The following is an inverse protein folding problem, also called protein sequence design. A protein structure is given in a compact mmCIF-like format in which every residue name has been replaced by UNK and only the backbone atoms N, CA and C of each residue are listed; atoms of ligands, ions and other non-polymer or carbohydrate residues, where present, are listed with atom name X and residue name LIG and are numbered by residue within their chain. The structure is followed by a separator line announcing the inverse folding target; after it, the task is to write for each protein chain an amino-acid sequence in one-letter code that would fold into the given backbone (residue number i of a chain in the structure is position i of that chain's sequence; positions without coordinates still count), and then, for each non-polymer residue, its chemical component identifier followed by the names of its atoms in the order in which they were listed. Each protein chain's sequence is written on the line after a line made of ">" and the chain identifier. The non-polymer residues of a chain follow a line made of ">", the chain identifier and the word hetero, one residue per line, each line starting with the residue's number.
data_IF_397706163728
#
_entry.id   IF_397706163728
#
_cell.length_a   1.000
_cell.length_b   1.000
_cell.length_c   1.000
_cell.angle_alpha   90.00
_cell.angle_beta   90.00
_cell.angle_gamma   90.00
#
_symmetry.space_group_name_H-M   'P 1'
#
loop_
_entity.id
_entity.type
_entity.pdbx_description
1 polymer ?
#
# COMPACT_ATOMS: atom_id res chain seq x y z
N UNK A 1 5.61 -37.99 -1.39
CA UNK A 1 4.85 -38.06 -0.11
C UNK A 1 4.84 -36.41 0.38
N UNK A 2 4.44 -35.68 -0.11
CA UNK A 2 4.70 -34.05 0.48
C UNK A 2 4.06 -34.25 1.78
N UNK A 3 4.93 -34.10 2.75
CA UNK A 3 4.49 -34.39 4.31
C UNK A 3 4.56 -33.08 5.25
N UNK A 4 4.18 -31.55 4.90
CA UNK A 4 3.99 -30.73 5.23
C UNK A 4 2.61 -30.33 4.88
N UNK A 5 1.70 -30.25 5.66
CA UNK A 5 0.19 -29.80 5.56
C UNK A 5 0.95 -28.25 5.77
N UNK A 6 1.31 -27.19 5.29
CA UNK A 6 1.24 -26.11 5.27
C UNK A 6 -0.28 -25.48 5.61
N UNK A 7 -0.44 -24.94 6.99
CA UNK A 7 -1.80 -24.47 7.34
C UNK A 7 -2.10 -23.35 6.58
N UNK A 8 -2.92 -23.09 5.92
CA UNK A 8 -3.61 -22.09 5.33
C UNK A 8 -3.56 -21.15 6.11
N UNK A 9 -2.87 -20.12 5.83
CA UNK A 9 -3.26 -18.92 6.18
C UNK A 9 -4.25 -17.90 6.43
N UNK A 10 -4.80 -17.09 7.34
CA UNK A 10 -6.58 -16.45 7.30
C UNK A 10 -6.40 -16.04 6.32
N UNK A 11 -5.70 -15.39 5.68
CA UNK A 11 -6.06 -14.41 4.33
C UNK A 11 -5.98 -15.70 3.08
N UNK A 12 -5.34 -16.55 2.96
CA UNK A 12 -5.96 -17.22 1.90
C UNK A 12 -6.80 -17.77 2.14
N UNK A 13 -7.93 -17.77 3.83
CA UNK A 13 -8.93 -18.89 3.82
C UNK A 13 -9.86 -17.56 3.20
N UNK A 14 -10.20 -16.46 3.48
CA UNK A 14 -10.57 -14.49 2.51
C UNK A 14 -10.84 -15.25 1.54
N UNK A 15 -9.46 -15.27 0.84
CA UNK A 15 -9.50 -14.84 -0.83
C UNK A 15 -10.73 -16.23 -1.63
N UNK A 16 -10.33 -17.69 -0.71
CA UNK A 16 -11.51 -18.81 -0.82
C UNK A 16 -12.89 -18.36 -1.17
N UNK A 17 -12.95 -17.66 0.18
CA UNK A 17 -14.52 -16.81 0.65
C UNK A 17 -15.14 -16.07 -0.51
N UNK A 18 -13.99 -15.12 -0.45
CA UNK A 18 -14.78 -14.20 -1.71
C UNK A 18 -14.96 -14.78 -3.48
N UNK A 19 -13.87 -15.87 -3.87
CA UNK A 19 -14.16 -16.36 -4.67
C UNK A 19 -14.95 -16.86 -5.02
N UNK A 20 -15.62 -18.20 -3.97
CA UNK A 20 -16.66 -19.02 -3.48
C UNK A 20 -18.34 -18.62 -4.03
N UNK A 21 -18.02 -16.71 -4.09
CA UNK A 21 -19.24 -15.81 -3.89
C UNK A 21 -19.17 -15.54 -5.67
N UNK A 22 -18.09 -15.65 -6.25
CA UNK A 22 -18.69 -15.27 -7.41
C UNK A 22 -18.98 -16.13 -8.35
N UNK A 23 -19.95 -15.75 -9.48
CA UNK A 23 -20.74 -16.40 -10.47
C UNK A 23 -19.85 -17.23 -11.18
N UNK A 24 -19.04 -16.40 -11.62
CA UNK A 24 -18.57 -16.83 -13.72
C UNK A 24 -16.83 -17.12 -13.22
N UNK A 25 -16.84 -18.31 -13.64
CA UNK A 25 -14.96 -18.61 -13.83
C UNK A 25 -14.12 -17.33 -14.56
N UNK A 26 -14.22 -16.14 -15.08
CA UNK A 26 -14.09 -15.01 -15.68
C UNK A 26 -14.09 -14.42 -14.51
N UNK A 27 -15.11 -14.20 -13.39
CA UNK A 27 -14.97 -13.50 -12.28
C UNK A 27 -14.08 -13.60 -11.19
N UNK A 28 -14.09 -15.07 -11.13
CA UNK A 28 -13.02 -15.73 -10.06
C UNK A 28 -11.79 -15.98 -10.38
N UNK A 29 -11.59 -15.61 -12.00
CA UNK A 29 -10.18 -15.16 -12.43
C UNK A 29 -9.44 -13.68 -11.98
N UNK A 30 -10.11 -12.74 -12.14
CA UNK A 30 -10.01 -11.62 -12.05
C UNK A 30 -10.21 -10.89 -10.56
N UNK A 31 -11.10 -11.98 -9.82
CA UNK A 31 -10.97 -11.53 -8.46
C UNK A 31 -9.14 -12.09 -7.99
N UNK A 32 -8.75 -13.35 -8.52
CA UNK A 32 -7.82 -14.18 -7.79
C UNK A 32 -6.70 -13.40 -8.17
N UNK A 33 -6.80 -13.03 -9.99
CA UNK A 33 -5.27 -11.44 -10.19
C UNK A 33 -5.27 -10.27 -9.26
N UNK A 34 -6.05 -9.97 -8.89
CA UNK A 34 -6.59 -8.74 -7.73
C UNK A 34 -5.51 -8.92 -6.86
N UNK A 35 -6.13 -10.31 -6.39
CA UNK A 35 -5.60 -10.87 -4.70
C UNK A 35 -4.22 -11.01 -4.80
N UNK A 36 -3.99 -11.64 -5.85
CA UNK A 36 -2.64 -11.76 -6.01
C UNK A 36 -1.54 -10.41 -6.28
N UNK A 37 -2.00 -9.72 -7.14
CA UNK A 37 -1.22 -8.70 -7.38
C UNK A 37 -1.25 -7.84 -5.96
N UNK A 38 -2.04 -7.70 -4.97
CA UNK A 38 -2.41 -7.20 -3.87
C UNK A 38 -1.44 -7.72 -3.28
N UNK A 39 -1.34 -9.08 -2.73
CA UNK A 39 -0.63 -9.48 -1.71
C UNK A 39 0.59 -9.66 -1.82
N UNK A 40 1.36 -9.08 -2.99
CA UNK A 40 2.89 -8.39 -3.25
C UNK A 40 2.75 -7.39 -2.49
N UNK A 41 3.25 -7.23 -1.09
CA UNK A 41 3.36 -5.37 -0.96
C UNK A 41 5.32 -4.68 -0.98
N UNK A 42 6.19 -5.94 -1.80
CA UNK A 42 7.53 -5.40 -1.46
C UNK A 42 7.29 -4.55 -2.58
N UNK A 43 6.96 -4.53 -3.74
CA UNK A 43 6.40 -3.60 -4.79
C UNK A 43 5.84 -2.34 -5.31
N UNK A 44 5.27 -1.52 -5.96
CA UNK A 44 4.64 -0.50 -6.70
C UNK A 44 3.23 -1.87 -7.13
N UNK A 45 2.01 -1.89 -7.00
CA UNK A 45 0.84 -2.51 -7.69
C UNK A 45 1.37 -2.63 -9.14
N UNK A 46 1.65 -1.63 -9.59
CA UNK A 46 1.65 -1.50 -11.18
C UNK A 46 2.53 -2.46 -11.78
N UNK A 47 3.46 -2.32 -10.77
CA UNK A 47 4.81 -3.83 -11.25
C UNK A 47 4.22 -5.38 -10.99
N UNK A 48 3.23 -5.48 -10.10
CA UNK A 48 2.49 -6.72 -10.03
C UNK A 48 1.85 -7.36 -10.69
N UNK A 49 1.60 -6.38 -11.95
CA UNK A 49 0.78 -7.14 -13.23
C UNK A 49 1.94 -7.09 -14.69
N UNK A 50 1.26 -7.94 -15.41
CA UNK A 50 2.38 -7.89 -17.00
C UNK A 50 1.53 -6.79 -17.38
N UNK A 51 2.83 -6.27 -18.57
CA UNK A 51 3.05 -5.05 -19.49
C UNK A 51 1.39 -4.82 -20.24
N UNK A 52 0.53 -5.68 -20.35
CA UNK A 52 -0.49 -5.53 -21.33
C UNK A 52 -1.52 -5.29 -20.09
N UNK A 53 -1.86 -6.01 -19.72
CA UNK A 53 -2.41 -5.34 -18.10
C UNK A 53 -2.54 -4.50 -17.35
N UNK A 54 -1.17 -4.26 -16.96
CA UNK A 54 -0.86 -2.57 -16.80
C UNK A 54 -0.96 -1.38 -17.80
N UNK A 55 -1.20 -1.51 -18.93
CA UNK A 55 -1.25 -1.03 -19.92
C UNK A 55 -3.03 -0.28 -19.95
N UNK A 56 -3.94 -1.02 -19.28
CA UNK A 56 -5.18 -1.10 -19.25
C UNK A 56 -5.90 -0.48 -18.21
N UNK A 57 -5.22 -1.09 -16.94
CA UNK A 57 -5.72 -0.75 -15.74
C UNK A 57 -5.33 0.64 -15.16
N UNK A 58 -4.00 0.88 -15.60
CA UNK A 58 -3.63 2.10 -15.16
C UNK A 58 -3.82 3.36 -16.48
N UNK A 59 -3.49 4.38 -15.52
CA UNK A 59 -3.08 5.58 -16.28
C UNK A 59 -2.04 5.59 -17.28
N UNK A 60 -2.12 6.69 -18.48
CA UNK A 60 -1.22 6.44 -19.32
C UNK A 60 0.61 6.45 -18.75
N UNK A 61 0.42 7.63 -17.59
CA UNK A 61 2.08 7.60 -17.45
C UNK A 61 1.91 7.09 -15.91
N UNK A 62 0.85 5.85 -15.68
CA UNK A 62 1.00 4.55 -14.31
C UNK A 62 0.81 5.08 -12.95
N UNK A 63 0.60 6.46 -12.94
CA UNK A 63 0.44 7.22 -11.49
C UNK A 63 -1.08 7.11 -10.64
N UNK A 64 -2.12 5.90 -11.25
CA UNK A 64 -3.13 5.84 -11.00
C UNK A 64 -4.25 4.84 -11.43
N UNK A 65 -5.21 4.36 -11.65
CA UNK A 65 -5.86 3.63 -12.04
C UNK A 65 -6.67 4.63 -13.44
N UNK A 66 -6.57 3.74 -14.30
CA UNK A 66 -7.55 4.36 -15.17
C UNK A 66 -8.61 4.94 -14.98
N UNK A 67 -9.26 5.67 -15.58
CA UNK A 67 -10.80 6.42 -15.03
C UNK A 67 -11.82 5.73 -15.73
N UNK A 68 -11.46 4.83 -16.46
CA UNK A 68 -12.49 3.85 -16.89
C UNK A 68 -12.71 2.54 -16.16
N UNK A 69 -11.53 1.85 -14.81
CA UNK A 69 -11.65 0.99 -13.88
C UNK A 69 -12.45 1.56 -13.29
N UNK A 70 -13.49 2.00 -12.56
CA UNK A 70 -14.41 2.31 -11.47
C UNK A 70 -15.18 1.44 -10.97
N UNK A 71 -15.15 0.11 -11.74
CA UNK A 71 -16.00 -0.90 -10.31
C UNK A 71 -15.15 -2.70 -10.77
N UNK A 72 -15.30 -3.51 -10.47
CA UNK A 72 -14.90 -4.98 -10.95
C UNK A 72 -15.26 -5.40 -12.18
N UNK A 73 -16.44 -5.00 -12.08
CA UNK A 73 -16.38 -6.13 -13.85
C UNK A 73 -15.42 -4.93 -14.52
N UNK A 74 -15.26 -3.36 -14.44
CA UNK A 74 -14.37 -2.93 -15.52
C UNK A 74 -13.05 -3.60 -15.64
N UNK A 75 -12.31 -3.84 -14.02
CA UNK A 75 -11.12 -4.39 -13.81
C UNK A 75 -11.30 -6.03 -15.17
N UNK A 76 -12.44 -6.22 -14.79
CA UNK A 76 -12.82 -8.04 -15.20
C UNK A 76 -12.17 -7.29 -16.72
N UNK A 77 -12.83 -6.64 -17.28
CA UNK A 77 -13.28 -6.68 -19.03
C UNK A 77 -11.85 -6.39 -19.52
N UNK A 78 -11.40 -5.41 -18.45
CA UNK A 78 -9.59 -5.55 -18.98
C UNK A 78 -8.84 -6.38 -19.13
N UNK A 79 -9.27 -6.93 -18.12
CA UNK A 79 -8.31 -8.40 -17.90
C UNK A 79 -8.40 -9.21 -18.63
N UNK A 80 -9.78 -9.70 -19.17
CA UNK A 80 -10.97 -10.96 -19.80
C UNK A 80 -10.52 -10.38 -21.83
N UNK A 81 -11.00 -9.64 -21.86
CA UNK A 81 -10.70 -8.68 -23.34
C UNK A 81 -9.63 -9.58 -23.81
N UNK A 82 -8.46 -9.85 -23.27
CA UNK A 82 -7.03 -9.99 -23.75
C UNK A 82 -6.64 -11.36 -23.87
N UNK A 83 -7.36 -12.14 -22.19
CA UNK A 83 -7.07 -13.71 -22.87
C UNK A 83 -8.09 -14.52 -23.88
N UNK A 84 -9.08 -14.02 -24.79
CA UNK A 84 -9.61 -14.21 -25.87
C UNK A 84 -8.73 -14.30 -27.17
N UNK A 85 -8.21 -12.86 -26.86
CA UNK A 85 -7.06 -12.59 -27.69
C UNK A 85 -5.89 -13.35 -28.29
N UNK A 86 -5.22 -14.25 -26.76
CA UNK A 86 -4.13 -14.67 -26.51
C UNK A 86 -4.67 -16.16 -26.65
N UNK A 87 -5.95 -16.41 -26.60
CA UNK A 87 -5.98 -18.16 -26.74
C UNK A 87 -5.95 -18.28 -28.24
N UNK A 88 -6.13 -17.48 -28.45
CA UNK A 88 -5.80 -17.66 -30.35
C UNK A 88 -4.94 -18.24 -31.25
N UNK A 89 -3.64 -17.82 -30.16
CA UNK A 89 -2.79 -17.42 -30.90
C UNK A 89 -1.66 -18.79 -30.34
N UNK A 90 -1.78 -19.42 -28.47
CA UNK A 90 -0.97 -19.94 -28.22
C UNK A 90 -1.66 -21.36 -26.64
N UNK A 91 -2.49 -21.87 -27.03
CA UNK A 91 -2.89 -23.25 -26.18
C UNK A 91 -1.99 -24.32 -26.13
N UNK A 92 -1.03 -23.93 -25.41
CA UNK A 92 0.38 -25.44 -25.18
C UNK A 92 -0.57 -26.14 -24.40
N UNK A 93 -0.71 -27.34 -24.54
CA UNK A 93 -1.37 -28.56 -23.11
C UNK A 93 -0.05 -28.58 -22.09
N UNK A 94 -0.41 -28.71 -20.92
CA UNK A 94 1.00 -28.83 -19.92
C UNK A 94 1.81 -29.86 -20.06
N UNK A 95 1.12 -30.80 -21.18
CA UNK A 95 2.47 -31.92 -21.96
C UNK A 95 3.25 -31.44 -22.95
N UNK A 96 2.51 -30.59 -23.27
CA UNK A 96 3.44 -29.53 -24.56
C UNK A 96 4.44 -28.89 -23.58
N UNK A 97 3.88 -28.38 -22.47
CA UNK A 97 5.08 -27.03 -21.99
C UNK A 97 6.24 -27.49 -21.02
N UNK A 98 5.58 -29.36 -20.35
CA UNK A 98 6.63 -30.19 -20.03
C UNK A 98 7.79 -30.90 -20.91
N UNK A 99 7.66 -30.86 -21.67
CA UNK A 99 8.57 -31.06 -23.42
C UNK A 99 9.11 -30.02 -23.96
N UNK A 100 8.70 -28.61 -23.52
CA UNK A 100 9.88 -27.54 -24.05
C UNK A 100 10.48 -27.46 -22.72
N UNK A 101 12.05 -27.94 -23.59
CA UNK A 101 13.28 -27.61 -22.97
C UNK A 101 13.97 -26.26 -22.89
N UNK A 102 13.49 -25.40 -23.54
CA UNK A 102 14.01 -23.90 -23.56
C UNK A 102 13.89 -23.21 -22.59
N UNK A 103 14.63 -22.68 -21.74
CA UNK A 103 14.93 -22.03 -20.84
C UNK A 103 13.71 -20.51 -21.06
N UNK A 104 12.56 -20.32 -20.80
CA UNK A 104 11.51 -18.95 -21.35
C UNK A 104 12.28 -18.58 -20.20
N UNK A 105 13.52 -17.43 -21.04
CA UNK A 105 14.14 -16.10 -20.82
C UNK A 105 13.17 -14.87 -20.28
N UNK A 106 12.21 -15.19 -18.93
CA UNK A 106 11.47 -13.99 -18.14
C UNK A 106 13.27 -13.25 -17.65
N UNK A 107 12.88 -11.93 -18.11
CA UNK A 107 14.24 -10.90 -17.41
C UNK A 107 13.87 -11.03 -15.78
N UNK A 108 13.98 -12.08 -15.54
CA UNK A 108 13.61 -12.23 -13.35
C UNK A 108 14.51 -11.47 -12.97
N UNK A 109 15.71 -10.78 -12.79
CA UNK A 109 16.92 -9.90 -12.73
C UNK A 109 15.86 -8.66 -11.95
N UNK A 110 15.15 -8.26 -13.33
CA UNK A 110 14.73 -6.83 -12.73
C UNK A 110 13.60 -7.18 -11.94
N UNK A 111 12.39 -8.27 -11.76
CA UNK A 111 11.38 -8.42 -10.52
C UNK A 111 12.23 -8.76 -9.43
N UNK A 112 13.35 -9.28 -9.02
CA UNK A 112 13.64 -9.70 -7.83
C UNK A 112 14.78 -8.60 -7.48
N UNK A 113 15.06 -7.35 -8.22
CA UNK A 113 15.49 -6.28 -7.90
C UNK A 113 14.75 -5.06 -7.22
N UNK A 114 13.55 -5.18 -8.00
CA UNK A 114 12.46 -4.29 -7.36
C UNK A 114 11.72 -4.91 -6.35
N UNK A 115 11.55 -6.53 -6.43
CA UNK A 115 10.80 -6.95 -5.10
C UNK A 115 11.95 -6.72 -3.67
N UNK A 116 13.36 -6.30 -3.61
CA UNK A 116 14.25 -6.06 -2.97
C UNK A 116 14.01 -4.44 -2.14
N UNK A 117 13.98 -3.62 -3.13
CA UNK A 117 14.10 -2.17 -3.24
C UNK A 117 13.08 -1.75 -2.27
N UNK A 118 12.16 -1.93 -1.89
CA UNK A 118 10.79 -1.50 -0.95
C UNK A 118 10.71 -2.58 0.31
N UNK A 119 10.16 -2.31 1.07
CA UNK A 119 9.74 -2.88 2.33
C UNK A 119 7.83 -2.16 2.57
N UNK A 120 7.03 -2.82 2.24
CA UNK A 120 5.57 -1.88 3.35
C UNK A 120 5.80 -1.74 4.76
N UNK A 121 5.18 -0.80 5.34
CA UNK A 121 4.99 -0.48 6.71
C UNK A 121 4.31 -1.71 7.39
N UNK A 122 3.51 -2.12 6.74
CA UNK A 122 2.68 -2.78 7.28
C UNK A 122 2.08 -4.46 6.31
N UNK A 123 1.53 -5.67 6.46
CA UNK A 123 1.97 -6.87 5.61
C UNK A 123 0.28 -7.06 5.08
N UNK A 124 0.14 -7.95 4.35
CA UNK A 124 -0.82 -7.80 3.53
C UNK A 124 -2.10 -8.15 4.44
N UNK A 125 -2.00 -9.39 5.36
CA UNK A 125 -3.24 -9.31 5.88
C UNK A 125 -3.59 -8.20 6.89
N UNK A 126 -2.71 -7.32 7.13
CA UNK A 126 -3.34 -6.02 7.74
C UNK A 126 -3.79 -5.01 6.81
N UNK A 127 -2.92 -4.91 5.40
CA UNK A 127 -3.58 -3.88 4.65
C UNK A 127 -5.03 -4.54 4.17
N UNK A 128 -5.42 -5.64 4.13
CA UNK A 128 -7.03 -5.87 3.82
C UNK A 128 -7.67 -5.34 4.81
N UNK A 129 -7.37 -5.77 6.46
CA UNK A 129 -8.24 -5.13 7.57
C UNK A 129 -8.30 -3.60 7.64
N UNK A 130 -7.09 -2.52 7.07
CA UNK A 130 -6.76 -1.24 6.96
C UNK A 130 -7.48 -0.97 6.01
N UNK A 131 -8.36 -1.87 4.71
CA UNK A 131 -9.20 -1.32 3.54
C UNK A 131 -10.57 -1.77 3.62
N UNK A 132 -10.93 -2.88 4.85
CA UNK A 132 -12.10 -2.85 5.67
C UNK A 132 -12.53 -1.88 6.85
N UNK A 133 -11.50 -1.21 6.99
CA UNK A 133 -11.93 -0.50 8.14
C UNK A 133 -12.01 1.16 6.91
N UNK A 134 -11.40 1.36 6.15
CA UNK A 134 -11.57 2.78 4.99
C UNK A 134 -12.80 2.50 4.51
N UNK A 135 -13.13 1.66 3.82
CA UNK A 135 -14.75 1.04 3.07
C UNK A 135 -15.91 1.14 4.19
N UNK A 136 -15.57 0.29 5.28
CA UNK A 136 -16.69 1.03 6.23
C UNK A 136 -17.13 2.05 6.80
N UNK A 137 -18.42 1.93 6.45
CA UNK A 137 -19.09 3.49 7.29
C UNK A 137 -19.72 3.35 8.87
N UNK A 138 -19.44 2.18 9.57
CA UNK A 138 -19.37 2.34 10.64
C UNK A 138 -18.10 3.04 11.77
N UNK A 139 -18.35 3.96 12.55
CA UNK A 139 -17.49 4.53 13.80
C UNK A 139 -17.55 3.44 14.54
N UNK A 140 -17.15 2.37 14.67
CA UNK A 140 -16.68 1.03 15.34
C UNK A 140 -14.78 1.02 15.29
N UNK A 141 -14.11 1.93 16.09
CA UNK A 141 -12.78 2.50 15.29
C UNK A 141 -12.31 0.84 15.81
N UNK A 142 -12.24 0.38 17.10
CA UNK A 142 -11.27 -0.19 18.05
C UNK A 142 -11.21 -1.80 17.58
N UNK A 143 -12.20 -2.66 16.79
CA UNK A 143 -12.13 -4.18 17.20
C UNK A 143 -12.06 -4.53 15.26
N UNK A 144 -11.69 -3.61 14.11
CA UNK A 144 -11.43 -3.89 13.29
C UNK A 144 -10.12 -4.27 12.72
N UNK A 145 -9.26 -3.57 13.32
CA UNK A 145 -8.08 -4.06 13.26
C UNK A 145 -7.15 -4.93 13.70
N UNK A 146 -8.09 -5.22 14.42
CA UNK A 146 -7.74 -7.03 15.20
C UNK A 146 -7.67 -8.44 14.62
N UNK A 147 -6.37 -8.77 14.06
CA UNK A 147 -6.02 -10.12 13.31
C UNK A 147 -6.42 -11.37 14.27
N UNK A 148 -6.77 -11.26 15.39
CA UNK A 148 -7.44 -12.13 15.63
C UNK A 148 -8.40 -12.31 15.46
N UNK A 149 -9.53 -11.55 15.17
CA UNK A 149 -10.80 -12.26 14.44
C UNK A 149 -10.95 -11.63 12.79
N UNK A 150 -9.74 -11.62 12.50
CA UNK A 150 -9.24 -11.24 10.90
C UNK A 150 -10.40 -12.04 9.96
N UNK A 151 -10.83 -13.09 9.94
CA UNK A 151 -12.23 -13.62 9.14
C UNK A 151 -13.35 -13.06 9.67
N UNK A 152 -13.41 -12.88 10.57
CA UNK A 152 -15.03 -12.19 11.44
C UNK A 152 -15.00 -10.68 10.77
N UNK A 153 -13.93 -9.89 10.98
CA UNK A 153 -13.84 -8.67 10.23
C UNK A 153 -14.18 -8.14 9.08
N UNK A 154 -13.61 -8.91 8.46
CA UNK A 154 -13.84 -8.81 6.96
C UNK A 154 -14.98 -9.74 6.36
N UNK A 155 -16.03 -10.45 6.97
CA UNK A 155 -17.10 -11.09 6.74
C UNK A 155 -18.00 -11.05 5.77
N UNK A 156 -18.19 -9.30 6.37
CA UNK A 156 -19.49 -8.77 5.57
C UNK A 156 -18.74 -8.25 3.96
N UNK A 157 -17.92 -8.89 3.40
CA UNK A 157 -17.26 -8.12 1.95
C UNK A 157 -17.72 -9.98 1.59
N UNK A 158 -17.93 -11.16 1.82
CA UNK A 158 -18.26 -12.13 1.08
C UNK A 158 -20.08 -13.09 1.04
N UNK A 159 -20.54 -11.53 1.51
CA UNK A 159 -22.34 -11.98 1.88
C UNK A 159 -22.68 -12.43 0.56
N UNK A 160 -22.33 -11.65 -0.67
CA UNK A 160 -22.80 -12.07 -1.92
C UNK A 160 -21.98 -11.83 -2.43
N UNK A 161 -22.04 -11.96 -3.89
CA UNK A 161 -21.96 -12.01 -5.41
C UNK A 161 -20.92 -10.06 -5.35
N UNK A 162 -22.24 -9.29 -5.11
CA UNK A 162 -22.15 -7.64 -5.40
C UNK A 162 -20.91 -7.27 -4.44
N UNK A 163 -20.89 -7.98 -2.60
CA UNK A 163 -19.90 -7.43 -2.05
C UNK A 163 -18.63 -7.59 -2.34
N UNK A 164 -19.11 -8.96 -2.65
CA UNK A 164 -17.37 -9.93 -3.22
C UNK A 164 -16.83 -8.93 -4.08
N UNK A 165 -17.41 -8.78 -5.11
CA UNK A 165 -17.09 -7.79 -6.34
C UNK A 165 -16.29 -6.40 -5.71
N UNK A 166 -17.06 -5.63 -5.29
CA UNK A 166 -17.06 -4.61 -4.49
C UNK A 166 -16.05 -4.36 -3.56
N UNK A 167 -15.68 -5.47 -2.70
CA UNK A 167 -14.64 -5.62 -2.10
C UNK A 167 -13.21 -5.69 -2.78
N UNK A 168 -13.17 -6.90 -3.96
CA UNK A 168 -11.88 -6.77 -4.36
C UNK A 168 -11.69 -5.79 -5.12
N UNK A 169 -12.76 -5.04 -5.73
CA UNK A 169 -12.42 -3.31 -6.61
C UNK A 169 -11.48 -2.47 -5.75
N UNK A 170 -12.04 -2.54 -4.06
CA UNK A 170 -11.49 -1.48 -3.51
C UNK A 170 -10.14 -1.90 -2.92
N UNK A 171 -10.10 -3.32 -3.14
CA UNK A 171 -8.70 -3.76 -2.47
C UNK A 171 -7.64 -2.81 -3.78
N UNK A 172 -7.91 -3.48 -4.64
CA UNK A 172 -7.14 -2.83 -5.94
C UNK A 172 -6.89 -1.12 -5.79
N UNK A 173 -7.91 -0.47 -5.37
CA UNK A 173 -8.23 1.19 -5.56
C UNK A 173 -7.11 1.16 -4.36
N UNK A 174 -7.67 1.22 -3.19
CA UNK A 174 -6.49 1.22 -2.30
C UNK A 174 -5.46 0.82 -2.06
N UNK A 175 -4.81 -0.04 -2.82
CA UNK A 175 -3.72 -0.87 -3.16
C UNK A 175 -2.65 0.53 -4.03
N UNK A 176 -3.34 1.12 -4.92
CA UNK A 176 -3.41 2.23 -5.36
C UNK A 176 -2.57 3.29 -4.61
N UNK A 177 -4.01 3.42 -4.17
CA UNK A 177 -3.53 4.80 -2.87
C UNK A 177 -2.63 4.61 -2.22
N UNK A 178 -2.45 3.47 -1.30
CA UNK A 178 -1.44 3.03 -0.18
C UNK A 178 0.01 3.19 -0.95
N UNK A 179 0.55 2.73 -2.11
CA UNK A 179 1.35 2.79 -2.84
C UNK A 179 1.76 4.12 -2.93
N UNK A 180 1.10 5.07 -3.19
CA UNK A 180 0.97 6.57 -3.50
C UNK A 180 1.31 7.74 -2.44
N UNK A 181 0.76 7.11 -1.33
CA UNK A 181 0.36 8.29 -0.27
C UNK A 181 0.62 7.60 0.78
N UNK A 182 0.79 6.42 1.04
CA UNK A 182 1.68 5.76 2.41
C UNK A 182 3.06 5.39 2.41
N UNK A 183 3.56 5.89 3.45
CA UNK A 183 5.31 5.46 3.85
C UNK A 183 6.06 4.19 3.23
N UNK A 184 6.75 4.28 2.70
CA UNK A 184 7.52 3.11 2.54
C UNK A 184 8.92 2.78 3.01
N UNK A 185 9.36 1.81 3.30
CA UNK A 185 11.13 2.05 3.56
C UNK A 185 11.78 1.83 1.96
N UNK A 186 12.84 2.53 1.84
CA UNK A 186 13.40 2.25 0.62
C UNK A 186 14.78 1.63 0.68
N UNK A 187 15.19 0.34 -0.21
CA UNK A 187 16.80 0.10 -0.32
C UNK A 187 17.34 0.20 -1.24
N UNK A 188 18.02 1.23 -1.82
CA UNK A 188 18.53 1.95 -2.51
C UNK A 188 19.89 2.97 -2.44
N UNK A 189 21.05 2.41 -3.50
CA UNK A 189 22.45 3.63 -3.38
C UNK A 189 22.65 3.49 -2.64
N UNK A 190 23.15 4.29 -1.58
CA UNK A 190 23.88 4.43 -0.42
C UNK A 190 23.39 3.90 1.14
N UNK A 191 21.84 3.95 0.60
CA UNK A 191 21.03 3.03 1.57
C UNK A 191 20.34 2.07 1.79
N UNK A 192 21.15 1.24 0.74
CA UNK A 192 21.09 -0.46 0.49
C UNK A 192 20.76 -1.31 1.46
N UNK A 193 21.82 -0.98 2.88
CA UNK A 193 21.85 -1.54 4.08
C UNK A 193 20.73 -1.69 4.70
N UNK A 194 20.59 0.12 5.02
CA UNK A 194 20.20 0.46 6.11
C UNK A 194 18.33 0.65 5.93
N UNK A 195 18.51 0.59 4.91
CA UNK A 195 17.21 1.54 4.63
C UNK A 195 16.57 2.71 4.97
N UNK A 196 16.00 3.99 4.46
CA UNK A 196 15.52 4.84 3.90
C UNK A 196 14.07 5.45 4.24
N UNK A 197 13.43 5.95 5.33
CA UNK A 197 12.07 6.29 4.64
C UNK A 197 11.98 6.66 3.39
N UNK A 198 10.57 6.63 2.71
CA UNK A 198 10.53 7.07 1.59
C UNK A 198 8.59 6.92 1.11
N UNK A 199 8.33 8.38 0.08
CA UNK A 199 7.29 8.68 0.24
C UNK A 199 7.53 8.99 -1.08
N UNK A 200 6.69 7.73 -1.79
CA UNK A 200 7.21 8.18 -3.62
C UNK A 200 5.65 7.66 -4.37
N UNK A 201 5.56 7.64 -5.89
CA UNK A 201 4.62 7.39 -6.26
C UNK A 201 5.49 6.44 -7.72
N UNK A 202 5.05 5.61 -8.11
CA UNK A 202 5.30 5.10 -9.63
C UNK A 202 4.55 5.93 -10.81
N UNK A 203 5.43 6.32 -11.74
CA UNK A 203 5.19 6.71 -12.98
C UNK A 203 5.82 5.80 -14.15
N UNK A 204 5.69 6.37 -15.22
CA UNK A 204 6.44 5.76 -16.06
C UNK A 204 7.30 6.76 -16.95
N UNK A 205 8.28 6.20 -18.04
CA UNK A 205 8.54 7.18 -18.99
C UNK A 205 9.13 6.35 -20.14
N UNK A 206 9.15 7.05 -20.88
CA UNK A 206 9.70 6.09 -21.98
C UNK A 206 11.11 5.97 -22.38
N UNK A 207 11.37 4.35 -22.63
CA UNK A 207 12.88 4.79 -22.87
C UNK A 207 13.18 5.27 -24.70
N UNK A 208 13.73 5.83 -24.92
CA UNK A 208 14.05 5.78 -26.42
C UNK A 208 15.10 5.03 -26.61
N UNK A 209 15.09 3.98 -26.08
CA UNK A 209 16.44 2.75 -27.40
C UNK A 209 15.99 1.82 -27.07
N UNK A 210 14.77 1.69 -26.12
CA UNK A 210 14.10 0.41 -26.38
C UNK A 210 12.46 0.25 -26.53
N UNK A 211 11.71 1.65 -26.76
CA UNK A 211 10.53 1.62 -27.18
C UNK A 211 9.52 1.40 -25.99
N UNK A 212 9.73 1.20 -24.92
CA UNK A 212 8.89 0.45 -23.89
C UNK A 212 8.79 1.46 -23.21
N UNK A 213 7.84 1.69 -22.49
CA UNK A 213 7.78 2.31 -20.79
C UNK A 213 8.88 1.59 -19.93
N UNK A 214 9.04 2.38 -18.75
CA UNK A 214 10.18 1.96 -17.59
C UNK A 214 9.41 2.79 -16.52
N UNK A 215 9.42 2.11 -15.46
CA UNK A 215 9.26 3.03 -13.59
C UNK A 215 10.18 3.65 -13.64
N UNK A 216 9.43 4.67 -13.08
CA UNK A 216 10.37 5.91 -12.47
C UNK A 216 9.50 6.30 -11.21
N UNK A 217 10.49 6.61 -10.56
CA UNK A 217 10.06 6.48 -8.84
C UNK A 217 10.56 7.98 -8.18
N UNK A 218 9.05 8.84 -7.81
CA UNK A 218 9.37 10.07 -7.89
C UNK A 218 8.60 10.47 -6.31
N UNK A 219 8.97 11.68 -5.88
CA UNK A 219 7.98 11.70 -4.43
C UNK A 219 7.01 11.96 -5.19
N UNK A 220 5.23 12.02 -3.94
CA UNK A 220 4.05 11.98 -4.05
C UNK A 220 3.50 13.42 -4.69
N UNK A 221 4.25 14.46 -4.06
CA UNK A 221 4.03 15.23 -3.83
C UNK A 221 4.51 16.50 -4.69
N UNK A 222 5.94 16.01 -5.28
CA UNK A 222 6.89 16.29 -6.20
C UNK A 222 7.91 16.10 -6.05
N UNK A 223 9.40 16.63 -6.31
CA UNK A 223 10.49 15.86 -6.33
C UNK A 223 10.63 15.69 -4.80
N UNK A 224 11.56 14.81 -4.44
CA UNK A 224 12.11 14.61 -2.86
C UNK A 224 12.33 16.07 -1.87
N UNK A 225 13.28 16.76 -2.48
CA UNK A 225 12.66 18.50 -1.94
C UNK A 225 11.61 19.33 -1.74
N UNK A 226 10.71 18.54 -2.42
CA UNK A 226 9.16 19.57 -2.13
C UNK A 226 8.80 19.06 -0.34
N UNK A 227 8.75 20.69 -0.42
CA UNK A 227 8.34 20.65 0.98
C UNK A 227 7.34 19.74 1.98
N UNK A 228 5.93 20.10 1.24
CA UNK A 228 4.62 19.18 1.33
C UNK A 228 5.17 17.30 1.04
N UNK A 229 5.87 17.00 0.53
CA UNK A 229 6.70 15.36 0.33
C UNK A 229 7.47 15.13 2.05
N UNK A 230 8.25 16.23 2.21
CA UNK A 230 8.89 15.99 3.42
C UNK A 230 8.64 15.97 4.41
N UNK A 231 7.33 16.76 4.67
CA UNK A 231 6.70 16.99 5.83
C UNK A 231 5.64 15.81 6.02
N UNK A 232 5.23 15.33 4.51
CA UNK A 232 3.57 14.26 5.21
C UNK A 232 4.96 13.10 5.78
N UNK A 233 6.23 12.60 4.56
CA UNK A 233 6.78 11.52 4.98
C UNK A 233 7.46 11.88 6.64
N UNK A 234 7.98 12.80 7.31
CA UNK A 234 7.83 12.89 8.13
C UNK A 234 7.03 12.31 9.34
N UNK A 235 5.70 13.22 9.13
CA UNK A 235 4.48 12.67 10.06
C UNK A 235 4.08 11.55 9.86
N UNK A 236 4.28 10.85 8.55
CA UNK A 236 3.94 9.55 8.90
C UNK A 236 5.04 8.56 9.64
N UNK A 237 5.94 8.69 9.52
CA UNK A 237 7.59 8.13 10.19
C UNK A 237 6.95 8.48 11.62
N UNK A 238 6.44 9.54 11.92
CA UNK A 238 6.54 9.90 13.43
C UNK A 238 5.16 8.70 13.83
N UNK A 239 4.09 8.68 13.15
CA UNK A 239 2.86 8.19 13.47
C UNK A 239 3.48 6.19 13.44
N UNK A 240 4.50 5.83 12.54
CA UNK A 240 5.08 4.98 12.10
C UNK A 240 5.47 4.39 13.75
N UNK A 241 6.85 5.27 14.12
CA UNK A 241 7.44 4.97 15.25
C UNK A 241 6.47 5.06 16.80
N UNK A 242 5.47 6.03 16.57
CA UNK A 242 4.28 6.17 17.62
C UNK A 242 3.12 4.80 17.94
N UNK A 243 3.33 4.29 16.83
CA UNK A 243 2.48 3.10 16.81
C UNK A 243 2.70 1.82 16.56
N UNK A 244 3.35 1.11 17.45
CA UNK A 244 4.46 -0.15 16.92
C UNK A 244 3.77 -1.32 16.62
N UNK A 245 2.39 -1.61 16.63
CA UNK A 245 1.58 -2.68 16.01
C UNK A 245 0.80 -2.38 15.33
N UNK A 246 0.34 -2.57 13.53
CA UNK A 246 -0.57 -2.76 13.05
C UNK A 246 -1.80 -2.76 13.12
N UNK A 247 -2.15 -3.20 14.29
CA UNK A 247 -3.17 -2.76 14.65
C UNK A 247 -4.61 -1.43 15.05
N UNK A 248 -3.15 -1.04 16.36
CA UNK A 248 -3.12 0.67 16.13
C UNK A 248 -3.04 1.61 15.28
N UNK A 249 -2.53 1.28 13.59
CA UNK A 249 -2.04 2.15 12.98
C UNK A 249 -3.44 2.56 12.35
N UNK A 250 -4.53 3.11 13.09
CA UNK A 250 -5.65 3.52 12.46
C UNK A 250 -5.67 5.11 11.62
N UNK A 251 -4.65 5.30 12.07
CA UNK A 251 -4.03 6.65 10.37
C UNK A 251 -4.29 6.44 9.16
N UNK A 252 -3.79 4.94 8.84
CA UNK A 252 -3.85 4.66 7.63
C UNK A 252 -4.75 4.27 6.76
N UNK A 253 -6.02 3.49 7.32
CA UNK A 253 -7.27 3.32 7.41
C UNK A 253 -7.96 5.08 7.01
N UNK A 254 -7.72 5.73 8.04
CA UNK A 254 -8.03 7.22 7.75
C UNK A 254 -7.65 8.06 6.71
N UNK A 255 -6.66 7.98 5.89
CA UNK A 255 -5.94 8.15 4.84
C UNK A 255 -6.58 7.73 3.74
N UNK A 256 -6.83 6.22 3.81
CA UNK A 256 -7.00 6.08 2.79
C UNK A 256 -8.86 6.11 2.76
N UNK A 257 -9.88 6.33 3.64
CA UNK A 257 -10.87 6.52 3.27
C UNK A 257 -10.97 8.31 3.09
N UNK A 258 -10.15 9.23 3.32
CA UNK A 258 -10.24 10.36 3.02
C UNK A 258 -9.73 10.34 1.53
N UNK A 259 -8.98 9.64 0.85
CA UNK A 259 -8.56 9.99 -0.05
C UNK A 259 -9.58 9.29 -1.48
N UNK A 260 -10.18 8.03 -1.02
CA UNK A 260 -11.44 6.84 -1.45
C UNK A 260 -12.26 8.36 -2.01
N UNK A 261 -12.43 8.98 -1.38
CA UNK A 261 -13.68 9.74 -1.59
C UNK A 261 -13.19 10.94 -2.20
N UNK A 262 -12.18 11.86 -2.06
CA UNK A 262 -11.23 12.47 -2.94
C UNK A 262 -9.51 12.99 -2.86
N UNK A 263 -9.23 12.17 -4.46
CA UNK A 263 -8.09 12.03 -4.19
C UNK A 263 -6.79 13.39 -4.18
N UNK A 264 -7.87 14.32 -3.93
CA UNK A 264 -7.43 15.67 -3.78
C UNK A 264 -7.09 15.89 -2.36
N UNK A 265 -7.89 15.35 -1.33
CA UNK A 265 -7.57 15.45 -0.06
C UNK A 265 -6.38 15.98 0.24
N UNK A 266 -6.40 16.78 1.40
CA UNK A 266 -5.12 17.38 1.90
C UNK A 266 -4.61 16.73 3.01
N UNK A 267 -4.24 15.55 2.90
CA UNK A 267 -3.50 14.10 3.79
C UNK A 267 -2.63 14.58 4.97
N UNK A 268 -1.94 15.73 4.09
CA UNK A 268 -1.35 16.35 5.19
C UNK A 268 -1.88 16.84 6.62
N UNK A 269 -3.20 17.54 6.85
CA UNK A 269 -3.86 18.20 7.54
C UNK A 269 -4.59 17.54 8.16
N UNK A 270 -4.85 16.77 7.30
CA UNK A 270 -6.17 15.50 7.88
C UNK A 270 -4.97 14.65 9.24
N UNK A 271 -4.04 14.28 8.77
CA UNK A 271 -3.00 13.59 10.03
C UNK A 271 -2.61 14.33 10.97
N UNK A 272 -2.28 15.67 10.39
CA UNK A 272 -2.26 16.99 11.82
C UNK A 272 -3.07 16.79 12.74
N UNK A 273 -4.20 17.03 12.22
CA UNK A 273 -5.67 16.57 12.54
C UNK A 273 -5.70 15.22 13.82
N UNK A 274 -5.39 14.56 13.32
CA UNK A 274 -5.55 13.41 13.82
C UNK A 274 -4.19 13.06 14.68
N UNK A 275 -3.19 13.81 14.63
CA UNK A 275 -2.11 13.94 15.61
C UNK A 275 -2.25 14.99 16.76
N UNK A 276 -3.29 16.11 16.60
CA UNK A 276 -4.02 17.31 17.48
C UNK A 276 -4.58 16.34 18.40
N UNK A 277 -5.87 15.53 17.90
CA UNK A 277 -6.96 14.99 18.60
C UNK A 277 -6.29 13.74 19.47
N UNK A 278 -5.43 13.03 19.30
CA UNK A 278 -4.56 12.21 20.01
C UNK A 278 -3.68 12.60 20.87
N UNK A 279 -3.05 13.81 20.99
CA UNK A 279 -2.36 14.46 21.58
C UNK A 279 -3.63 15.21 22.93
N UNK A 280 -4.55 15.96 22.60
CA UNK A 280 -5.57 16.24 23.10
C UNK A 280 -5.80 15.31 24.78
N UNK A 281 -6.42 14.07 23.83
CA UNK A 281 -6.92 12.51 24.27
C UNK A 281 -5.98 11.98 25.75
N UNK A 282 -4.30 12.58 25.08
CA UNK A 282 -3.56 11.79 26.36
C UNK A 282 -3.53 12.23 27.33
N UNK A 283 -4.29 13.49 27.97
CA UNK A 283 -4.18 14.05 29.26
C UNK A 283 -2.85 14.77 29.50
N UNK A 284 -2.21 14.94 28.53
CA UNK A 284 -0.80 15.31 28.53
C UNK A 284 -0.10 16.49 29.73
N UNK A 285 -1.13 17.34 29.71
CA UNK A 285 -1.06 18.09 30.97
C UNK A 285 -0.96 17.99 32.46
N UNK A 286 -1.50 16.61 32.74
CA UNK A 286 -1.63 15.56 33.67
C UNK A 286 -0.83 14.83 33.78
N UNK A 287 -0.54 13.52 32.83
CA UNK A 287 0.11 12.67 32.72
C UNK A 287 1.44 12.64 33.46
N UNK A 288 1.73 11.59 33.98
CA UNK A 288 3.67 11.80 34.43
C UNK A 288 4.03 10.27 34.00
N UNK A 289 5.54 10.31 33.65
CA UNK A 289 6.08 8.80 33.64
C UNK A 289 5.83 8.40 32.68
N UNK A 290 5.17 7.42 32.96
CA UNK A 290 4.67 6.41 31.50
C UNK A 290 3.58 6.04 31.45
N UNK A 291 2.77 7.11 31.82
CA UNK A 291 1.39 7.83 31.62
C UNK A 291 1.32 8.73 30.31
N UNK A 292 2.31 9.32 30.37
CA UNK A 292 2.49 10.49 29.02
C UNK A 292 2.91 9.49 27.99
N UNK A 293 1.95 9.40 26.83
CA UNK A 293 1.32 8.49 25.66
C UNK A 293 2.64 9.10 25.07
N UNK A 294 3.25 8.16 23.92
CA UNK A 294 4.21 8.83 23.10
C UNK A 294 3.57 9.81 22.21
N UNK A 295 2.67 9.75 21.52
CA UNK A 295 2.34 10.62 20.13
C UNK A 295 2.55 12.00 20.92
N UNK A 296 2.91 12.37 22.26
CA UNK A 296 2.92 13.91 22.72
C UNK A 296 4.14 14.13 22.27
N UNK A 297 5.09 13.10 22.65
CA UNK A 297 6.40 12.84 22.36
C UNK A 297 6.96 13.21 20.71
N UNK A 298 6.67 12.09 19.89
CA UNK A 298 7.17 12.22 18.71
C UNK A 298 6.03 13.32 17.46
N UNK A 299 5.12 13.79 18.31
CA UNK A 299 4.30 14.44 17.36
C UNK A 299 5.03 16.16 17.85
N UNK A 300 5.51 16.20 19.23
CA UNK A 300 6.30 17.58 19.30
C UNK A 300 7.70 17.54 18.63
N UNK A 301 8.65 16.58 18.58
CA UNK A 301 9.91 16.32 17.58
C UNK A 301 9.12 16.56 16.35
N UNK A 302 7.78 16.38 15.58
CA UNK A 302 7.39 16.61 13.87
C UNK A 302 7.32 18.08 14.33
N UNK A 303 6.57 18.74 15.02
CA UNK A 303 6.46 20.03 15.26
C UNK A 303 7.56 21.16 15.09
N UNK A 304 8.53 20.37 15.83
CA UNK A 304 9.80 20.88 16.36
C UNK A 304 10.64 21.01 15.30
N UNK A 305 10.57 20.25 14.29
CA UNK A 305 11.25 19.59 12.93
C UNK A 305 10.27 20.59 11.67
N UNK A 306 9.19 20.55 11.82
CA UNK A 306 8.31 21.43 11.16
C UNK A 306 8.56 22.89 10.91
N UNK A 307 8.20 23.19 12.22
CA UNK A 307 8.12 24.91 12.16
C UNK A 307 9.44 25.11 12.37
N UNK A 308 10.64 24.41 13.04
CA UNK A 308 11.98 25.00 13.68
C UNK A 308 11.80 25.49 15.24
N UNK A 309 12.98 25.68 16.29
CA UNK A 309 12.39 26.13 16.95
C UNK A 309 13.57 27.65 17.38
N UNK A 310 13.13 28.61 18.09
CA UNK A 310 14.03 29.42 18.60
C UNK A 310 13.93 29.74 20.07
N UNK A 311 15.44 30.01 20.41
CA UNK A 311 14.97 30.08 22.01
C UNK A 311 15.79 31.73 22.21
N UNK A 312 15.45 32.62 23.58
CA UNK A 312 15.87 33.80 23.73
C UNK A 312 16.82 34.53 22.25
N UNK A 313 15.95 34.76 21.48
CA UNK A 313 16.56 35.13 19.36
C UNK A 313 17.39 34.32 18.73
N UNK A 314 18.17 33.15 19.34
CA UNK A 314 18.70 32.41 18.73
C UNK A 314 17.80 31.22 18.31
N UNK A 315 17.91 31.05 16.85
CA UNK A 315 17.21 29.44 15.62
C UNK A 315 18.47 28.47 16.69
N UNK A 316 17.71 27.56 17.10
CA UNK A 316 18.34 26.12 17.60
C UNK A 316 18.03 25.30 16.63
N UNK A 317 16.61 25.26 16.39
CA UNK A 317 16.33 24.11 14.83
C UNK A 317 15.70 24.78 13.95
N UNK A 318 16.25 24.85 12.67
CA UNK A 318 16.39 25.17 11.19
C UNK A 318 15.07 24.21 10.68
N UNK A 319 13.39 24.56 10.31
CA UNK A 319 12.59 23.84 10.09
C UNK A 319 13.10 23.13 8.45
N UNK A 320 12.61 21.76 8.63
CA UNK A 320 12.89 20.64 7.11
C UNK A 320 14.26 20.73 7.06
N UNK A 321 15.30 20.71 7.65
CA UNK A 321 16.49 19.90 7.68
C UNK A 321 16.38 18.50 7.05
N UNK A 322 17.16 18.33 6.75
CA UNK A 322 17.57 16.74 6.52
C UNK A 322 18.44 16.14 6.94
N UNK A 323 19.04 17.03 7.97
CA UNK A 323 20.13 16.16 8.97
C UNK A 323 19.45 14.80 10.13
N UNK A 324 17.51 15.44 10.10
CA UNK A 324 17.19 14.63 11.11
C UNK A 324 15.96 14.02 10.15
N UNK A 325 15.89 12.58 10.81
CA UNK A 325 14.50 11.54 10.54
C UNK A 325 14.26 10.94 11.88
N UNK A 326 13.01 10.55 11.71
CA UNK A 326 12.45 9.39 12.92
C UNK A 326 13.41 7.80 12.34
N UNK A 327 14.05 6.85 13.00
CA UNK A 327 13.96 5.82 12.73
C UNK A 327 13.09 4.64 13.41
N UNK A 328 12.23 3.40 12.29
CA UNK A 328 12.01 2.31 13.17
C UNK A 328 13.02 1.37 13.40
N UNK A 329 13.47 0.38 14.02
CA UNK A 329 14.29 -0.64 13.88
C UNK A 329 13.93 -1.67 14.91
N UNK A 330 13.53 -2.71 14.09
CA UNK A 330 12.77 -4.16 14.26
C UNK A 330 14.58 -4.54 15.16
N UNK A 331 14.68 -4.93 16.34
CA UNK A 331 15.43 -5.53 17.49
C UNK A 331 15.86 -6.81 16.36
N UNK A 332 16.93 -6.79 15.72
CA UNK A 332 17.54 -8.26 15.23
C UNK A 332 17.30 -9.19 16.39
#
# INVERSE_FOLDING_TARGET
>A
MNTRGEQLEFHEIAKAKLLSKLSTNEDKKAGSLIWEACSNMGTYIQMNFDLETRDELFSKNWSGLNTEVNDFDKVKEKIIRKNVDNLTNDTKTLFEILKDTKPIKTDNSNIIEENERFESIISFPNFILQVNEAISESDEKESMLDDKNFLKNIEINWRNEETSKAFLYNLLKCRVLFDKYILKREFARDYKETGKWSLQCLESYKDEKRGYLKPKYLGTFGGDDDNKNKQLRTLQSCLRITYTSPKTMHWISLVLKNLMNDENSNILEVLEGYCKDKVNESNYKIARGFDLERIVFTYLDYILYRDGYSYRGKQIILPLKDDWQFQFRNSI
#
